data_IF_929848557681
#
_entry.id   IF_929848557681
#
_cell.length_a   1.000
_cell.length_b   1.000
_cell.length_c   1.000
_cell.angle_alpha   90.00
_cell.angle_beta   90.00
_cell.angle_gamma   90.00
#
_symmetry.space_group_name_H-M   'P 1'
#
loop_
_entity.id
_entity.type
_entity.pdbx_description
1 polymer ?
#
# COMPACT_ATOMS: atom_id res chain seq x y z
N UNK A 1 -24.48 21.94 13.91
CA UNK A 1 -23.24 21.81 12.47
C UNK A 1 -22.22 22.66 12.81
N UNK A 2 -21.25 21.23 13.10
CA UNK A 2 -19.66 21.42 13.15
C UNK A 2 -19.69 20.25 12.60
N UNK A 3 -18.13 20.45 12.13
CA UNK A 3 -17.13 19.27 10.72
C UNK A 3 -16.00 19.10 11.92
N UNK A 4 -14.93 18.06 11.87
CA UNK A 4 -15.15 16.60 12.39
C UNK A 4 -13.71 16.63 13.33
N UNK A 5 -13.67 15.70 14.34
CA UNK A 5 -12.20 15.31 14.79
C UNK A 5 -11.70 13.86 14.04
N UNK A 6 -11.91 13.79 12.85
CA UNK A 6 -11.18 12.46 12.38
C UNK A 6 -9.73 12.71 12.44
N UNK A 7 -9.06 13.13 12.74
CA UNK A 7 -7.82 13.36 12.80
C UNK A 7 -7.04 14.01 14.24
N UNK A 8 -7.41 13.13 15.70
CA UNK A 8 -6.55 13.21 16.34
C UNK A 8 -5.59 12.61 16.23
N UNK A 9 -4.57 13.08 16.31
CA UNK A 9 -3.22 12.48 16.57
C UNK A 9 -3.01 11.62 17.70
N UNK A 10 -2.97 10.39 17.88
CA UNK A 10 -2.71 9.41 18.82
C UNK A 10 -1.00 8.97 18.98
N UNK A 11 -1.04 9.97 19.34
CA UNK A 11 1.06 9.83 20.10
C UNK A 11 0.46 8.89 21.05
N UNK A 12 0.14 7.33 20.90
CA UNK A 12 0.53 7.04 22.22
C UNK A 12 1.77 5.77 21.39
N UNK A 13 2.44 5.87 21.40
CA UNK A 13 4.06 5.15 21.83
C UNK A 13 3.96 3.58 21.86
N UNK A 14 5.07 3.30 20.48
CA UNK A 14 5.69 2.53 20.78
C UNK A 14 5.39 1.35 21.35
N UNK A 15 4.90 0.27 21.15
CA UNK A 15 4.87 -0.68 21.41
C UNK A 15 5.47 -1.42 20.67
N UNK A 16 6.94 -1.51 21.85
CA UNK A 16 8.35 -2.14 21.00
C UNK A 16 8.23 -3.18 20.49
N UNK A 17 8.66 -3.44 19.03
CA UNK A 17 8.35 -4.53 17.97
C UNK A 17 9.94 -4.95 18.22
N UNK A 18 11.08 -4.32 19.29
CA UNK A 18 12.21 -4.57 19.31
C UNK A 18 13.48 -4.62 20.73
N UNK A 19 12.52 -6.09 20.91
CA UNK A 19 13.55 -6.13 22.23
C UNK A 19 13.56 -7.71 22.57
N UNK A 20 13.99 -8.54 21.15
CA UNK A 20 14.91 -9.77 21.84
C UNK A 20 16.36 -10.23 20.67
N UNK A 21 16.90 -9.05 20.50
CA UNK A 21 18.09 -9.61 20.53
C UNK A 21 18.89 -10.44 21.78
N UNK A 22 19.22 -12.02 21.84
CA UNK A 22 19.89 -12.38 22.75
C UNK A 22 19.96 -13.42 22.15
N UNK A 23 21.39 -13.65 21.14
CA UNK A 23 22.24 -15.26 21.06
C UNK A 23 21.97 -15.88 19.80
N UNK A 24 23.04 -15.44 19.06
CA UNK A 24 23.66 -16.79 18.56
C UNK A 24 24.15 -17.95 19.01
N UNK A 25 23.72 -18.74 18.65
CA UNK A 25 24.83 -20.09 19.22
C UNK A 25 24.16 -20.94 17.55
N UNK A 26 25.29 -21.12 16.91
CA UNK A 26 25.57 -21.68 16.20
C UNK A 26 25.52 -23.02 16.81
N UNK A 27 24.80 -24.35 16.40
CA UNK A 27 25.19 -25.48 15.85
C UNK A 27 23.80 -26.40 15.46
N UNK A 28 24.62 -27.05 14.49
CA UNK A 28 23.93 -28.91 14.26
C UNK A 28 22.11 -28.71 13.10
N UNK A 29 22.65 -28.91 11.82
CA UNK A 29 22.62 -30.00 11.03
C UNK A 29 21.30 -30.84 11.50
N UNK A 30 20.43 -30.86 11.30
CA UNK A 30 19.04 -31.59 11.51
C UNK A 30 18.33 -31.57 9.54
N UNK A 31 18.68 -31.83 8.00
CA UNK A 31 18.17 -32.10 7.66
C UNK A 31 17.10 -33.58 8.05
N UNK A 32 15.50 -33.40 8.60
CA UNK A 32 14.76 -34.02 8.78
C UNK A 32 13.70 -33.62 8.44
N UNK A 33 13.32 -34.63 6.79
CA UNK A 33 12.38 -34.40 6.44
C UNK A 33 10.82 -34.60 7.59
N UNK A 34 10.61 -33.08 7.56
CA UNK A 34 9.17 -32.86 8.37
C UNK A 34 8.23 -32.27 7.86
N UNK A 35 7.32 -33.91 7.60
CA UNK A 35 6.01 -33.50 7.08
C UNK A 35 5.25 -32.17 7.53
N UNK A 36 4.76 -32.18 6.39
CA UNK A 36 3.68 -30.64 6.09
C UNK A 36 2.78 -30.09 7.47
N UNK A 37 3.14 -29.93 8.68
CA UNK A 37 2.07 -29.28 9.42
C UNK A 37 2.16 -28.18 9.42
N UNK A 38 0.74 -28.26 8.87
CA UNK A 38 0.00 -26.71 8.85
C UNK A 38 0.09 -26.11 10.08
N UNK A 39 1.05 -25.00 9.93
CA UNK A 39 1.48 -23.58 10.20
C UNK A 39 0.01 -23.27 10.61
N UNK A 40 -0.11 -23.25 11.83
CA UNK A 40 -1.39 -22.32 12.92
C UNK A 40 -0.68 -20.67 12.54
N UNK A 41 -1.39 -19.95 12.25
CA UNK A 41 -1.02 -18.62 12.04
C UNK A 41 -1.55 -17.68 13.33
N UNK A 42 -0.35 -17.34 14.11
CA UNK A 42 -0.63 -16.59 15.00
C UNK A 42 -1.62 -15.34 15.13
N UNK A 43 -1.85 -14.92 16.18
CA UNK A 43 -2.56 -13.65 16.10
C UNK A 43 -1.79 -12.25 15.76
N UNK A 44 -0.56 -12.51 16.21
CA UNK A 44 1.07 -11.77 16.12
C UNK A 44 1.28 -11.80 14.55
N UNK A 45 1.50 -13.35 14.29
CA UNK A 45 1.79 -12.80 12.35
C UNK A 45 0.72 -12.20 11.65
N UNK A 46 -0.98 -12.26 11.86
CA UNK A 46 -1.69 -11.93 11.07
C UNK A 46 -1.50 -10.33 11.26
N UNK A 47 -1.42 -9.89 12.74
CA UNK A 47 -1.46 -8.41 12.73
C UNK A 47 -0.73 -8.29 11.81
N UNK A 48 0.80 -8.68 11.67
CA UNK A 48 2.11 -7.69 11.19
C UNK A 48 1.79 -8.25 9.68
N UNK A 49 1.02 -9.16 9.19
CA UNK A 49 0.53 -9.16 7.67
C UNK A 49 -0.58 -8.06 7.52
N UNK A 50 -1.36 -7.85 8.33
CA UNK A 50 -2.15 -6.60 8.20
C UNK A 50 -1.24 -5.31 7.83
N UNK A 51 -0.35 -4.85 8.67
CA UNK A 51 0.12 -3.88 8.73
C UNK A 51 0.62 -4.16 7.75
N UNK A 52 1.57 -4.63 6.82
CA UNK A 52 2.00 -4.70 5.78
C UNK A 52 1.00 -4.69 3.96
N UNK A 53 0.36 -4.90 4.50
CA UNK A 53 -0.52 -4.58 3.54
C UNK A 53 -1.72 -3.37 3.08
N UNK A 54 -1.70 -2.71 4.41
CA UNK A 54 -2.21 -1.72 4.90
C UNK A 54 -0.63 -1.25 4.13
N UNK A 55 0.34 -0.81 4.79
CA UNK A 55 0.99 -0.23 3.94
C UNK A 55 1.53 -0.40 2.34
N UNK A 56 1.28 -1.41 1.99
CA UNK A 56 1.73 -1.69 0.74
C UNK A 56 0.08 -0.78 -0.43
N UNK A 57 -1.33 -0.79 0.65
CA UNK A 57 -2.02 -0.35 -0.44
C UNK A 57 -2.09 1.16 0.04
N UNK A 58 -1.54 1.33 1.27
CA UNK A 58 -1.50 3.39 0.88
C UNK A 58 -0.17 3.65 -0.32
N UNK A 59 1.16 3.04 -0.56
CA UNK A 59 1.76 3.74 -1.45
C UNK A 59 0.97 3.32 -3.03
N UNK A 60 -0.05 1.87 -3.45
CA UNK A 60 -0.73 2.15 -4.02
C UNK A 60 -1.63 3.28 -4.36
N UNK A 61 -2.31 3.22 -3.43
CA UNK A 61 -3.39 4.64 -3.59
C UNK A 61 -2.40 6.12 -3.48
N UNK A 62 -1.06 6.59 -2.98
CA UNK A 62 -0.49 7.24 -3.72
C UNK A 62 -0.32 7.97 -5.01
N UNK A 63 0.62 6.50 -5.50
CA UNK A 63 0.68 6.03 -6.59
C UNK A 63 -0.80 6.61 -7.87
N UNK A 64 -1.76 6.47 -7.43
CA UNK A 64 -2.94 6.37 -8.15
C UNK A 64 -3.43 8.30 -7.96
N UNK A 65 -3.04 8.79 -7.13
CA UNK A 65 -3.44 9.75 -6.30
C UNK A 65 -2.26 11.44 -7.81
N UNK A 66 -1.22 10.76 -7.90
CA UNK A 66 -0.29 11.45 -8.24
C UNK A 66 -0.15 10.91 -10.34
N UNK A 67 -1.15 9.89 -10.68
CA UNK A 67 -1.72 9.55 -12.09
C UNK A 67 -3.27 11.09 -12.53
N UNK A 68 -3.73 10.93 -11.06
CA UNK A 68 -5.03 11.71 -10.97
C UNK A 68 -4.45 12.98 -11.13
N UNK A 69 -3.35 13.73 -10.51
CA UNK A 69 -3.06 15.21 -11.14
C UNK A 69 -2.62 15.09 -12.47
N UNK A 70 -2.00 13.59 -13.13
CA UNK A 70 -1.48 14.11 -14.65
C UNK A 70 -2.67 13.70 -15.36
N UNK A 71 -3.43 13.72 -15.28
CA UNK A 71 -4.86 13.32 -16.05
C UNK A 71 -5.45 14.79 -16.06
N UNK A 72 -5.63 14.62 -17.31
CA UNK A 72 -6.42 16.18 -17.28
C UNK A 72 -8.33 16.28 -17.38
N UNK A 73 -8.29 17.06 -16.22
CA UNK A 73 -9.86 17.05 -15.75
C UNK A 73 -9.77 18.71 -15.19
N UNK A 74 -11.34 18.90 -14.96
CA UNK A 74 -11.61 20.71 -14.45
C UNK A 74 -11.18 20.88 -13.31
N UNK A 75 -10.56 21.80 -12.79
CA UNK A 75 -10.06 22.10 -11.42
C UNK A 75 -11.32 21.70 -9.88
N UNK A 76 -12.50 22.08 -11.03
CA UNK A 76 -13.43 21.80 -9.60
C UNK A 76 -14.64 20.82 -9.82
N UNK A 77 -13.84 19.89 -10.14
CA UNK A 77 -14.50 18.16 -10.41
C UNK A 77 -14.02 17.55 -9.57
N UNK A 78 -14.83 16.41 -9.13
CA UNK A 78 -14.89 15.67 -8.14
C UNK A 78 -13.60 14.74 -8.28
N UNK A 79 -13.01 13.92 -7.67
CA UNK A 79 -12.09 13.31 -7.82
C UNK A 79 -12.62 11.97 -8.46
N UNK A 80 -12.02 11.41 -9.35
CA UNK A 80 -12.24 10.52 -10.27
C UNK A 80 -12.23 9.39 -9.47
N UNK A 81 -12.94 8.14 -9.79
CA UNK A 81 -12.82 6.43 -9.80
C UNK A 81 -11.75 5.85 -9.78
N UNK A 82 -10.96 4.77 -9.45
CA UNK A 82 -10.01 3.93 -10.25
C UNK A 82 -10.32 3.90 -11.88
N UNK A 83 -11.61 3.36 -12.08
CA UNK A 83 -11.56 3.01 -13.21
C UNK A 83 -12.13 3.99 -14.30
N UNK A 84 -12.92 4.94 -13.75
CA UNK A 84 -12.41 6.79 -14.89
C UNK A 84 -10.76 7.25 -15.01
N UNK A 85 -10.10 6.85 -13.85
CA UNK A 85 -8.46 7.48 -14.12
C UNK A 85 -7.94 6.86 -15.06
N UNK A 86 -8.08 5.34 -14.73
CA UNK A 86 -7.67 4.69 -15.83
C UNK A 86 -7.82 4.68 -17.56
N UNK A 87 -9.08 4.93 -17.34
CA UNK A 87 -9.75 4.91 -18.89
C UNK A 87 -9.19 6.37 -19.63
N UNK A 88 -9.20 7.28 -18.60
CA UNK A 88 -8.88 8.90 -19.41
C UNK A 88 -7.38 9.21 -19.43
N UNK A 89 -6.10 8.17 -18.39
CA UNK A 89 -5.36 8.21 -18.88
C UNK A 89 -4.78 7.48 -20.14
N UNK A 90 -5.15 6.51 -20.26
CA UNK A 90 -5.28 5.84 -21.72
C UNK A 90 -5.61 6.90 -22.71
N UNK A 91 -6.59 7.22 -22.96
CA UNK A 91 -7.37 8.16 -23.84
C UNK A 91 -6.57 9.68 -24.10
N UNK A 92 -6.17 9.88 -22.97
CA UNK A 92 -5.06 11.27 -22.93
C UNK A 92 -3.40 10.77 -23.81
N UNK A 93 -3.24 9.53 -23.01
CA UNK A 93 -2.02 8.84 -24.10
C UNK A 93 -1.97 8.90 -25.55
N UNK A 94 -3.08 8.48 -25.97
CA UNK A 94 -3.57 8.22 -27.38
C UNK A 94 -3.70 9.57 -27.65
N UNK A 95 -4.27 10.42 -27.49
CA UNK A 95 -4.61 11.66 -28.42
C UNK A 95 -3.34 12.49 -27.87
N UNK A 96 -2.49 12.45 -27.07
CA UNK A 96 -0.83 13.05 -27.30
C UNK A 96 -0.41 12.53 -28.19
N UNK A 97 -0.33 11.22 -28.50
CA UNK A 97 0.74 10.56 -29.63
C UNK A 97 -0.12 11.14 -30.93
N UNK A 98 -1.57 11.18 -30.95
CA UNK A 98 -2.12 11.48 -32.52
C UNK A 98 -1.70 13.08 -32.52
N UNK A 99 -1.66 13.69 -31.66
CA UNK A 99 -1.14 15.36 -31.33
C UNK A 99 0.23 15.66 -32.15
N UNK A 100 1.17 15.04 -31.56
CA UNK A 100 2.25 14.95 -32.15
C UNK A 100 2.78 14.31 -33.85
N UNK A 101 2.17 13.37 -33.62
CA UNK A 101 2.13 12.53 -35.01
C UNK A 101 1.31 13.64 -36.20
N UNK A 102 0.22 14.43 -35.37
CA UNK A 102 -0.44 15.34 -36.77
C UNK A 102 0.42 16.67 -36.94
N UNK A 103 1.56 17.00 -36.54
CA UNK A 103 2.10 18.66 -36.49
C UNK A 103 3.17 18.07 -37.26
#
# INVERSE_FOLDING_TARGET
MDFPQKYAFESTQQVDCAFSQKQATQDQLRFSSKAKRRRIITVVQRQAANVRERKRMFSLNEAFDELRRKVPTFAYEKRLSRIETLRLAIIYISFMMDLLENT
#
